data_IF_351703730782
#
_entry.id   IF_351703730782
#
_cell.length_a   1.000
_cell.length_b   1.000
_cell.length_c   1.000
_cell.angle_alpha   90.00
_cell.angle_beta   90.00
_cell.angle_gamma   90.00
#
_symmetry.space_group_name_H-M   'P 1'
#
loop_
_entity.id
_entity.type
_entity.pdbx_description
1 polymer ?
#
# COMPACT_ATOMS: atom_id res chain seq x y z
N UNK A 1 -33.28 -12.49 -8.97
CA UNK A 1 -32.74 -11.85 -10.08
C UNK A 1 -31.22 -11.27 -9.73
N UNK A 2 -30.04 -11.91 -10.34
CA UNK A 2 -28.62 -11.99 -10.64
C UNK A 2 -28.34 -10.48 -10.40
N UNK A 3 -28.72 -9.32 -10.79
CA UNK A 3 -29.12 -7.76 -11.18
C UNK A 3 -29.76 -7.44 -10.07
N UNK A 4 -30.20 -7.58 -9.40
CA UNK A 4 -30.72 -6.81 -7.87
C UNK A 4 -29.80 -7.39 -6.68
N UNK A 5 -29.26 -8.42 -7.11
CA UNK A 5 -28.13 -8.79 -6.32
C UNK A 5 -26.86 -7.83 -6.49
N UNK A 6 -26.79 -7.61 -7.76
CA UNK A 6 -25.28 -6.84 -8.31
C UNK A 6 -25.25 -5.67 -8.22
N UNK A 7 -26.43 -4.81 -8.19
CA UNK A 7 -26.69 -3.62 -7.49
C UNK A 7 -26.98 -2.97 -6.92
N UNK A 8 -27.27 -3.80 -5.53
CA UNK A 8 -27.28 -3.74 -4.27
C UNK A 8 -25.50 -3.85 -3.68
N UNK A 9 -24.86 -4.45 -4.24
CA UNK A 9 -23.69 -4.76 -4.05
C UNK A 9 -22.82 -3.79 -4.01
N UNK A 10 -23.41 -2.94 -5.24
CA UNK A 10 -22.53 -1.67 -6.12
C UNK A 10 -23.10 -0.10 -4.94
N UNK A 11 -24.35 -0.01 -4.62
CA UNK A 11 -24.95 0.72 -4.44
C UNK A 11 -25.34 0.80 -2.79
N UNK A 12 -25.65 -0.46 -2.57
CA UNK A 12 -26.66 -0.73 -1.13
C UNK A 12 -27.74 -0.66 -1.25
N UNK A 13 -28.37 -1.77 0.03
CA UNK A 13 -29.57 -1.47 -0.09
C UNK A 13 -29.98 -1.04 1.41
N UNK A 14 -31.59 -0.62 1.64
CA UNK A 14 -31.97 -0.51 3.40
C UNK A 14 -31.23 -1.14 4.23
N UNK A 15 -30.84 -2.63 4.11
CA UNK A 15 -30.42 -3.77 4.96
C UNK A 15 -29.02 -4.14 4.90
N UNK A 16 -28.02 -3.47 3.29
CA UNK A 16 -26.92 -4.31 3.46
C UNK A 16 -26.08 -2.47 2.79
N UNK A 17 -24.96 -2.10 3.16
CA UNK A 17 -24.19 -0.83 2.93
C UNK A 17 -23.60 -1.22 1.39
N UNK A 18 -23.41 -0.81 0.79
CA UNK A 18 -22.84 -1.06 -0.49
C UNK A 18 -21.19 -0.86 -0.55
N UNK A 19 -20.45 -1.46 -1.67
CA UNK A 19 -19.20 -1.93 -1.24
C UNK A 19 -18.37 -0.82 -2.12
N UNK A 20 -18.89 -0.34 -3.00
CA UNK A 20 -17.94 1.30 -4.26
C UNK A 20 -18.79 2.31 -3.32
N UNK A 21 -17.82 3.28 -3.26
CA UNK A 21 -17.26 4.64 -2.74
C UNK A 21 -17.32 5.48 -4.36
N UNK A 22 -18.22 6.14 -4.77
CA UNK A 22 -18.43 7.14 -5.72
C UNK A 22 -18.09 8.37 -5.54
N UNK A 23 -16.89 8.78 -5.92
CA UNK A 23 -16.21 10.39 -5.80
C UNK A 23 -16.78 11.07 -6.36
N UNK A 24 -16.25 12.49 -5.91
CA UNK A 24 -16.91 13.35 -7.20
C UNK A 24 -15.96 13.82 -8.03
N UNK A 25 -16.65 14.00 -9.22
CA UNK A 25 -15.68 14.45 -9.74
C UNK A 25 -15.15 15.62 -10.38
N UNK A 26 -14.00 15.79 -10.38
CA UNK A 26 -13.49 17.16 -10.67
C UNK A 26 -12.91 17.23 -11.95
N UNK A 27 -12.82 18.70 -12.37
CA UNK A 27 -12.17 19.19 -13.85
C UNK A 27 -10.36 19.19 -13.56
N UNK A 28 -9.27 19.03 -14.25
CA UNK A 28 -8.37 18.23 -14.55
C UNK A 28 -7.79 19.87 -14.69
N UNK A 29 -8.39 20.90 -14.80
CA UNK A 29 -8.21 22.08 -14.95
C UNK A 29 -9.25 22.89 -14.57
N UNK A 30 -9.05 24.00 -14.41
CA UNK A 30 -10.23 25.15 -14.06
C UNK A 30 -11.01 25.11 -15.30
N UNK A 31 -11.69 25.12 -15.95
CA UNK A 31 -13.17 24.71 -16.70
C UNK A 31 -13.62 26.30 -17.27
N UNK A 32 -13.35 27.01 -18.32
CA UNK A 32 -14.17 27.68 -19.07
C UNK A 32 -15.36 27.56 -18.77
N UNK A 33 -15.92 28.37 -18.77
CA UNK A 33 -17.34 28.80 -18.37
C UNK A 33 -17.79 29.59 -20.01
N UNK A 34 -19.08 29.05 -20.64
CA UNK A 34 -19.44 29.81 -21.71
C UNK A 34 -20.95 29.85 -21.78
N UNK A 35 -21.74 31.04 -21.90
CA UNK A 35 -23.13 31.25 -21.76
C UNK A 35 -24.07 30.54 -23.14
N UNK A 36 -24.87 29.98 -22.60
CA UNK A 36 -25.75 29.37 -23.65
C UNK A 36 -27.18 29.53 -23.52
N UNK A 37 -27.96 29.64 -24.68
CA UNK A 37 -29.19 30.61 -24.42
C UNK A 37 -30.23 29.22 -24.69
N UNK A 38 -31.16 28.94 -23.79
CA UNK A 38 -32.80 28.07 -23.98
C UNK A 38 -33.77 29.17 -24.36
N UNK A 39 -34.44 28.60 -25.46
CA UNK A 39 -35.62 29.78 -25.92
C UNK A 39 -36.66 28.96 -25.77
N UNK A 40 -37.73 28.32 -24.71
CA UNK A 40 -38.85 27.80 -24.05
C UNK A 40 -39.94 28.75 -24.73
N UNK A 41 -40.87 28.13 -25.38
CA UNK A 41 -41.95 28.49 -25.84
C UNK A 41 -43.32 28.68 -25.35
N UNK A 42 -43.21 27.61 -24.10
CA UNK A 42 -44.73 27.30 -23.91
C UNK A 42 -44.46 27.56 -22.73
N UNK A 43 -43.59 28.65 -22.08
CA UNK A 43 -42.77 28.84 -20.61
C UNK A 43 -44.28 29.26 -19.68
N UNK A 44 -45.17 30.63 -20.58
CA UNK A 44 -46.23 30.73 -19.51
C UNK A 44 -47.09 29.43 -19.59
N UNK A 45 -47.31 28.60 -20.54
CA UNK A 45 -48.20 28.00 -19.88
C UNK A 45 -48.14 26.54 -18.73
N UNK A 46 -46.95 26.95 -18.81
CA UNK A 46 -46.20 25.72 -17.30
C UNK A 46 -46.00 26.23 -16.38
N UNK A 47 -46.14 27.79 -16.29
CA UNK A 47 -45.62 28.66 -15.24
C UNK A 47 -47.31 29.11 -14.97
N UNK A 48 -48.72 28.78 -15.29
CA UNK A 48 -49.91 29.14 -14.99
C UNK A 48 -50.52 27.91 -14.11
N UNK A 49 -50.41 28.37 -12.58
CA UNK A 49 -51.13 27.40 -11.78
C UNK A 49 -52.40 27.37 -11.56
N UNK A 50 -53.10 28.34 -12.39
CA UNK A 50 -54.53 28.28 -12.87
C UNK A 50 -55.40 28.06 -14.02
N UNK A 51 -54.09 27.26 -14.90
CA UNK A 51 -54.36 26.31 -15.87
C UNK A 51 -55.45 27.10 -16.78
N UNK A 52 -55.21 28.43 -16.88
CA UNK A 52 -55.80 29.70 -18.05
C UNK A 52 -55.58 29.63 -19.38
N UNK A 53 -54.40 29.61 -19.64
CA UNK A 53 -53.56 29.63 -20.37
C UNK A 53 -53.18 28.34 -21.19
N UNK A 54 -54.13 27.83 -22.26
CA UNK A 54 -53.43 26.68 -22.85
C UNK A 54 -52.27 26.81 -23.62
N UNK A 55 -51.52 25.74 -23.64
CA UNK A 55 -50.30 25.17 -24.43
C UNK A 55 -51.04 26.21 -25.96
N UNK A 56 -49.94 26.98 -26.71
CA UNK A 56 -50.58 27.48 -28.24
C UNK A 56 -49.26 28.32 -28.71
N UNK A 57 -49.21 28.05 -30.25
CA UNK A 57 -48.31 28.76 -31.23
C UNK A 57 -47.55 30.15 -31.32
N UNK A 58 -48.98 30.71 -30.95
CA UNK A 58 -48.62 32.23 -30.41
C UNK A 58 -47.68 33.08 -29.28
N UNK A 59 -47.92 32.12 -28.81
CA UNK A 59 -46.97 32.67 -27.16
C UNK A 59 -45.55 32.89 -27.89
N UNK A 60 -44.59 33.74 -27.14
CA UNK A 60 -43.26 34.02 -27.48
C UNK A 60 -42.17 33.49 -27.04
N UNK A 61 -41.36 32.74 -27.64
CA UNK A 61 -39.77 32.15 -26.91
C UNK A 61 -39.21 33.22 -26.04
N UNK A 62 -39.26 32.13 -24.47
CA UNK A 62 -38.51 33.39 -23.50
C UNK A 62 -36.83 32.93 -23.66
N UNK A 63 -36.28 33.86 -23.81
CA UNK A 63 -35.02 33.51 -24.10
C UNK A 63 -34.07 33.57 -22.65
N UNK A 64 -33.61 32.26 -21.68
CA UNK A 64 -33.05 31.85 -20.45
C UNK A 64 -31.49 32.24 -20.51
N UNK A 65 -30.77 32.96 -20.24
CA UNK A 65 -29.14 32.59 -20.20
C UNK A 65 -28.68 31.59 -19.32
N UNK A 66 -28.33 30.40 -19.68
CA UNK A 66 -27.54 29.88 -18.61
C UNK A 66 -25.98 29.42 -18.49
N UNK A 67 -24.71 28.99 -18.01
CA UNK A 67 -23.57 28.73 -17.84
C UNK A 67 -23.40 27.12 -18.13
N UNK A 68 -22.37 26.91 -18.82
CA UNK A 68 -22.23 26.02 -19.42
C UNK A 68 -20.68 25.47 -19.17
N UNK A 69 -20.09 24.28 -18.83
CA UNK A 69 -18.62 23.80 -19.10
C UNK A 69 -18.51 24.24 -20.27
N UNK A 70 -17.18 24.55 -20.96
CA UNK A 70 -16.88 24.10 -22.20
C UNK A 70 -16.91 23.23 -22.91
N UNK A 71 -17.34 22.98 -24.04
CA UNK A 71 -16.61 21.49 -24.55
C UNK A 71 -15.12 20.86 -24.65
N UNK A 72 -14.62 20.27 -24.36
CA UNK A 72 -13.39 19.77 -24.43
C UNK A 72 -12.95 19.68 -22.99
N UNK A 73 -13.44 19.93 -22.02
CA UNK A 73 -12.45 20.51 -20.71
C UNK A 73 -12.73 18.57 -19.91
N UNK A 74 -11.64 18.15 -19.48
CA UNK A 74 -10.98 16.96 -19.06
C UNK A 74 -11.69 17.10 -17.43
N UNK A 75 -12.42 15.80 -17.02
CA UNK A 75 -12.85 15.43 -16.31
C UNK A 75 -12.53 14.32 -15.61
N UNK A 76 -12.04 13.85 -14.41
CA UNK A 76 -11.63 12.90 -13.82
C UNK A 76 -12.30 12.02 -12.77
N UNK A 77 -12.74 11.41 -12.84
CA UNK A 77 -14.04 10.31 -12.13
C UNK A 77 -12.88 9.30 -11.48
N UNK A 78 -13.65 9.40 -10.32
CA UNK A 78 -12.89 8.01 -9.41
C UNK A 78 -13.86 6.91 -8.72
N UNK A 79 -13.77 5.98 -8.36
CA UNK A 79 -14.53 5.14 -7.53
C UNK A 79 -13.19 4.25 -6.50
N UNK A 80 -13.99 4.15 -5.28
CA UNK A 80 -12.99 2.85 -4.56
C UNK A 80 -14.08 2.05 -4.36
N UNK A 81 -13.30 0.99 -5.00
CA UNK A 81 -14.28 -0.59 -5.07
C UNK A 81 -13.58 -1.47 -4.30
N UNK A 82 -14.18 -1.87 -3.36
CA UNK A 82 -13.58 -3.23 -2.59
C UNK A 82 -13.08 -4.34 -3.06
N UNK A 83 -11.92 -5.04 -2.93
CA UNK A 83 -11.40 -5.61 -3.55
C UNK A 83 -11.74 -7.71 -3.36
N UNK A 84 -12.17 -7.55 -2.42
CA UNK A 84 -13.18 -8.62 -1.81
C UNK A 84 -14.33 -9.55 -2.48
N UNK A 85 -14.86 -8.33 -3.57
CA UNK A 85 -15.79 -8.93 -4.48
C UNK A 85 -15.26 -9.11 -6.19
N UNK A 86 -15.63 -10.14 -6.43
CA UNK A 86 -15.17 -10.54 -7.50
C UNK A 86 -15.99 -9.65 -8.42
N UNK A 87 -15.36 -9.30 -9.92
CA UNK A 87 -15.48 -8.39 -10.79
C UNK A 87 -16.40 -7.19 -10.62
N UNK A 88 -16.26 -6.96 -9.59
CA UNK A 88 -17.10 -5.63 -9.12
C UNK A 88 -16.65 -4.17 -9.85
N UNK A 89 -15.06 -4.10 -9.66
CA UNK A 89 -14.23 -3.54 -10.68
C UNK A 89 -14.77 -2.70 -12.00
N UNK A 90 -14.98 -4.28 -12.42
CA UNK A 90 -14.68 -4.26 -14.02
C UNK A 90 -16.81 -3.97 -13.95
N UNK A 91 -17.24 -3.87 -13.53
CA UNK A 91 -18.87 -3.56 -13.77
C UNK A 91 -18.93 -2.25 -12.99
N UNK A 92 -18.27 -1.92 -12.37
CA UNK A 92 -18.09 -0.05 -12.09
C UNK A 92 -17.55 0.60 -13.38
N UNK A 93 -16.46 -0.23 -13.77
CA UNK A 93 -16.33 1.13 -15.32
C UNK A 93 -17.24 0.65 -16.46
N UNK A 94 -18.17 -0.55 -17.00
CA UNK A 94 -18.95 -0.41 -17.46
C UNK A 94 -20.13 0.31 -17.05
N UNK A 95 -20.89 0.73 -16.38
CA UNK A 95 -21.46 1.46 -15.85
C UNK A 95 -21.15 3.14 -15.70
N UNK A 96 -19.82 3.34 -15.36
CA UNK A 96 -19.11 5.10 -16.12
C UNK A 96 -19.01 4.87 -17.18
N UNK A 97 -18.32 4.12 -18.40
CA UNK A 97 -18.91 4.19 -19.40
C UNK A 97 -20.15 4.68 -20.16
N UNK A 98 -21.06 3.93 -19.58
CA UNK A 98 -22.25 3.61 -20.05
C UNK A 98 -23.17 5.12 -19.41
N UNK A 99 -22.79 5.60 -17.95
CA UNK A 99 -23.26 6.41 -18.02
C UNK A 99 -22.95 8.22 -18.00
N UNK A 100 -21.31 7.58 -18.64
CA UNK A 100 -20.49 9.06 -19.51
C UNK A 100 -21.07 9.25 -20.90
N UNK A 101 -21.32 8.22 -21.46
CA UNK A 101 -21.19 8.23 -23.01
C UNK A 101 -22.40 8.11 -23.82
N UNK A 102 -23.25 7.39 -23.10
CA UNK A 102 -24.86 7.21 -23.54
C UNK A 102 -26.04 7.88 -22.49
N UNK A 103 -25.79 7.94 -21.04
CA UNK A 103 -26.90 8.79 -20.36
C UNK A 103 -27.09 10.22 -20.19
N UNK A 104 -25.34 10.43 -20.56
CA UNK A 104 -25.13 11.90 -19.86
C UNK A 104 -25.11 11.88 -17.98
N UNK A 105 -24.29 12.94 -17.50
CA UNK A 105 -24.17 13.36 -16.75
C UNK A 105 -24.91 14.96 -16.02
N UNK A 106 -25.80 15.69 -15.68
CA UNK A 106 -25.99 16.58 -15.12
C UNK A 106 -27.70 16.89 -15.80
N UNK A 107 -27.22 18.83 -16.20
CA UNK A 107 -28.99 19.08 -16.66
C UNK A 107 -29.10 18.64 -18.26
N UNK A 108 -30.00 18.49 -18.76
CA UNK A 108 -30.44 18.77 -20.26
C UNK A 108 -29.34 18.04 -20.81
N UNK A 109 -29.71 16.21 -20.43
CA UNK A 109 -28.88 15.11 -20.65
C UNK A 109 -29.76 14.58 -22.40
N UNK A 110 -31.26 15.19 -22.27
CA UNK A 110 -31.93 14.64 -23.15
C UNK A 110 -32.02 15.61 -24.53
N UNK A 111 -30.98 16.80 -24.57
CA UNK A 111 -30.74 17.40 -25.41
C UNK A 111 -29.22 17.03 -25.82
N UNK A 112 -28.48 16.78 -25.20
CA UNK A 112 -27.57 16.31 -26.03
C UNK A 112 -26.25 17.07 -24.58
N UNK A 113 -26.34 17.68 -23.60
CA UNK A 113 -25.71 17.83 -22.79
C UNK A 113 -24.64 16.64 -21.75
N UNK A 114 -24.00 17.06 -21.13
CA UNK A 114 -23.05 16.50 -20.11
C UNK A 114 -22.74 14.83 -20.34
N UNK A 115 -21.96 14.59 -22.02
CA UNK A 115 -22.06 13.95 -22.42
C UNK A 115 -20.22 13.86 -22.63
N UNK A 116 -19.63 13.06 -22.18
CA UNK A 116 -18.04 12.97 -22.04
C UNK A 116 -18.02 11.61 -23.53
N UNK A 117 -16.39 11.98 -23.93
CA UNK A 117 -15.93 11.31 -25.25
C UNK A 117 -14.72 11.33 -24.96
N UNK A 118 -13.82 10.61 -25.34
CA UNK A 118 -12.43 10.12 -25.44
C UNK A 118 -11.98 9.54 -24.18
N UNK A 119 -12.51 8.29 -23.58
CA UNK A 119 -12.13 7.66 -22.28
C UNK A 119 -11.02 7.14 -22.24
N UNK A 120 -10.15 8.01 -21.06
CA UNK A 120 -8.84 6.72 -20.59
C UNK A 120 -8.74 6.66 -19.32
N UNK A 121 -8.35 5.54 -19.32
CA UNK A 121 -8.00 4.69 -17.93
C UNK A 121 -6.47 5.45 -17.60
N UNK A 122 -5.68 6.13 -18.04
CA UNK A 122 -4.28 6.29 -17.10
C UNK A 122 -4.21 7.03 -16.34
N UNK A 123 -3.51 6.57 -14.90
CA UNK A 123 -3.30 7.50 -14.54
C UNK A 123 -2.67 8.76 -14.26
N UNK A 124 -3.40 9.99 -13.89
CA UNK A 124 -2.63 11.50 -14.17
C UNK A 124 -0.93 11.37 -13.86
N UNK A 125 -0.18 12.04 -13.97
CA UNK A 125 0.90 11.93 -13.62
C UNK A 125 1.29 12.35 -12.45
N UNK A 126 0.54 13.26 -12.39
CA UNK A 126 0.72 13.50 -10.34
C UNK A 126 0.12 12.52 -9.43
N UNK A 127 -0.29 11.51 -10.04
CA UNK A 127 -0.88 10.08 -8.98
C UNK A 127 0.21 9.71 -8.69
N UNK A 128 1.15 9.21 -10.41
CA UNK A 128 1.99 7.66 -10.22
C UNK A 128 3.36 8.53 -9.91
N UNK A 129 3.57 9.50 -9.67
CA UNK A 129 4.85 10.40 -9.17
C UNK A 129 4.50 10.34 -7.59
N UNK A 130 3.01 10.79 -7.05
CA UNK A 130 3.15 10.83 -5.41
C UNK A 130 3.06 9.10 -4.52
N UNK A 131 2.52 8.68 -5.92
CA UNK A 131 2.94 6.86 -5.41
C UNK A 131 4.02 6.30 -5.67
N UNK A 132 5.15 6.75 -6.18
CA UNK A 132 6.45 6.23 -5.70
C UNK A 132 7.37 6.85 -4.79
N UNK A 133 7.00 8.34 -4.55
CA UNK A 133 7.22 9.14 -3.56
C UNK A 133 7.44 8.48 -2.01
N UNK A 134 5.52 8.74 -2.13
CA UNK A 134 5.27 7.39 -0.92
C UNK A 134 5.53 6.19 -0.71
N UNK A 135 6.13 5.52 -1.57
CA UNK A 135 6.98 3.93 -1.17
C UNK A 135 8.06 4.54 -0.70
N UNK A 136 8.99 5.33 -1.51
CA UNK A 136 10.18 5.40 -1.35
C UNK A 136 10.47 5.92 0.36
N UNK A 137 9.22 7.15 0.53
CA UNK A 137 9.32 6.78 2.15
C UNK A 137 9.09 6.31 2.90
N UNK A 138 7.91 5.37 2.91
CA UNK A 138 7.79 4.42 3.90
C UNK A 138 8.80 3.13 3.71
N UNK A 139 9.76 2.86 2.58
CA UNK A 139 10.79 2.23 2.75
C UNK A 139 11.88 2.40 3.40
N UNK A 140 12.25 3.94 3.29
CA UNK A 140 12.89 4.74 4.23
C UNK A 140 12.79 4.87 5.51
N UNK A 141 11.72 4.99 6.13
CA UNK A 141 11.03 4.72 7.40
C UNK A 141 11.24 3.61 7.62
N UNK A 142 10.59 2.12 7.16
CA UNK A 142 11.19 0.96 7.68
C UNK A 142 12.95 1.02 7.84
N UNK A 143 13.21 0.91 6.82
CA UNK A 143 14.90 0.94 6.89
C UNK A 143 15.29 1.50 8.35
N UNK A 144 15.12 2.97 8.41
CA UNK A 144 15.15 3.64 9.51
C UNK A 144 15.06 3.03 11.06
N UNK A 145 13.78 2.39 10.77
CA UNK A 145 13.23 1.71 11.90
C UNK A 145 13.86 0.54 12.15
N UNK A 146 14.30 -0.32 11.20
CA UNK A 146 15.18 -1.84 11.20
C UNK A 146 16.58 -0.75 12.46
N UNK A 147 17.25 0.14 11.74
CA UNK A 147 18.30 0.51 11.70
C UNK A 147 19.02 1.00 13.22
N UNK A 148 17.65 1.68 13.53
CA UNK A 148 17.41 2.22 15.11
C UNK A 148 16.88 0.90 15.99
N UNK A 149 16.46 -0.14 15.50
CA UNK A 149 16.22 -1.50 16.47
C UNK A 149 17.36 -2.10 16.44
N UNK A 150 18.22 -2.35 15.27
CA UNK A 150 19.65 -3.22 15.63
C UNK A 150 20.04 -2.28 16.36
N UNK A 151 20.30 -1.13 16.54
CA UNK A 151 21.62 -0.27 16.46
C UNK A 151 21.30 -0.38 18.75
N UNK A 152 19.91 -0.28 18.81
CA UNK A 152 19.30 -0.53 20.58
C UNK A 152 19.45 -2.03 20.44
N UNK A 153 19.22 -2.82 20.25
CA UNK A 153 19.86 -4.74 20.21
C UNK A 153 21.27 -4.59 20.68
N UNK A 154 21.76 -4.08 19.94
CA UNK A 154 23.41 -4.13 19.88
C UNK A 154 24.06 -3.42 21.19
N UNK A 155 23.05 -2.44 21.60
CA UNK A 155 23.46 -1.55 22.59
C UNK A 155 22.99 -1.95 23.69
N UNK A 156 22.02 -2.69 23.92
CA UNK A 156 21.18 -3.72 25.40
C UNK A 156 21.64 -4.96 25.73
N UNK A 157 23.01 -5.25 24.58
CA UNK A 157 23.27 -6.66 24.41
C UNK A 157 24.34 -6.74 25.51
N UNK A 158 23.90 -8.08 26.40
CA UNK A 158 25.17 -7.72 27.58
C UNK A 158 26.35 -8.74 26.89
N UNK A 159 28.01 -8.92 27.40
CA UNK A 159 28.92 -9.29 26.58
C UNK A 159 29.15 -10.38 26.28
N UNK A 160 28.28 -11.13 27.72
CA UNK A 160 27.57 -12.84 27.36
C UNK A 160 27.49 -13.30 26.06
N UNK A 161 25.62 -11.99 25.36
CA UNK A 161 25.35 -12.01 24.47
C UNK A 161 26.06 -11.99 23.25
N UNK A 162 26.77 -11.00 22.92
CA UNK A 162 27.60 -10.47 22.02
C UNK A 162 28.97 -11.60 21.92
N UNK A 163 29.50 -12.60 22.94
CA UNK A 163 30.25 -13.45 22.60
C UNK A 163 29.54 -14.38 21.74
N UNK A 164 28.22 -14.87 22.61
CA UNK A 164 27.44 -16.26 22.05
C UNK A 164 26.93 -15.52 20.24
N UNK A 165 26.84 -14.48 20.02
CA UNK A 165 26.56 -13.69 18.47
C UNK A 165 27.35 -14.29 17.81
N UNK A 166 28.79 -13.82 18.44
CA UNK A 166 30.41 -14.24 17.47
C UNK A 166 30.57 -15.02 17.54
N UNK A 167 30.61 -16.53 18.48
CA UNK A 167 30.88 -18.02 18.27
C UNK A 167 29.68 -18.40 17.24
N UNK A 168 28.29 -17.98 16.93
CA UNK A 168 27.57 -18.90 16.10
C UNK A 168 27.85 -18.30 14.64
N UNK A 169 28.62 -16.84 14.52
CA UNK A 169 28.69 -16.21 12.98
C UNK A 169 30.09 -17.16 12.78
N UNK A 170 30.75 -17.43 14.18
CA UNK A 170 32.33 -18.25 13.56
C UNK A 170 32.41 -18.80 12.23
N UNK A 171 33.31 -18.37 11.50
CA UNK A 171 33.52 -19.54 10.49
C UNK A 171 34.73 -20.60 11.06
N UNK A 172 35.57 -21.22 9.67
CA UNK A 172 35.86 -22.24 9.97
C UNK A 172 37.86 -21.97 10.21
N UNK A 173 37.63 -20.47 9.79
CA UNK A 173 39.26 -20.25 10.10
C UNK A 173 40.12 -20.38 11.49
N UNK A 174 41.68 -20.89 11.03
CA UNK A 174 41.96 -21.13 12.52
C UNK A 174 42.26 -20.04 13.40
N UNK A 175 42.48 -18.85 12.47
CA UNK A 175 42.84 -17.57 13.36
C UNK A 175 42.02 -16.94 14.21
N UNK A 176 40.46 -16.73 13.67
CA UNK A 176 39.53 -16.47 14.12
C UNK A 176 39.26 -17.40 15.66
N UNK A 177 38.79 -18.97 15.05
CA UNK A 177 38.90 -19.79 16.65
C UNK A 177 39.74 -19.72 17.56
N UNK A 178 41.32 -19.35 17.05
CA UNK A 178 42.06 -18.92 18.17
C UNK A 178 41.72 -17.86 19.10
N UNK A 179 41.18 -16.81 18.34
CA UNK A 179 41.18 -15.54 18.71
C UNK A 179 39.43 -15.71 19.61
N UNK A 180 39.12 -16.09 19.24
CA UNK A 180 37.55 -16.40 20.22
C UNK A 180 37.45 -17.58 21.55
N UNK A 181 38.75 -18.06 20.98
CA UNK A 181 39.24 -18.98 22.53
C UNK A 181 39.76 -18.60 23.44
N UNK A 182 40.79 -17.59 23.36
CA UNK A 182 41.71 -17.06 24.18
C UNK A 182 40.88 -16.08 24.66
N UNK A 183 40.14 -15.81 23.95
CA UNK A 183 39.01 -14.49 24.77
C UNK A 183 38.14 -15.13 25.47
N UNK A 184 37.70 -16.32 25.29
CA UNK A 184 36.63 -16.57 26.32
C UNK A 184 37.35 -17.41 27.39
N UNK A 185 38.56 -17.70 27.08
CA UNK A 185 38.91 -18.26 28.61
C UNK A 185 40.16 -17.37 29.10
N UNK A 186 39.60 -16.34 29.16
CA UNK A 186 40.46 -15.20 29.50
C UNK A 186 39.64 -14.57 30.37
N UNK A 187 38.11 -14.36 29.79
CA UNK A 187 37.36 -13.93 30.26
C UNK A 187 36.73 -14.60 31.15
N UNK A 188 35.28 -14.29 31.84
CA UNK A 188 34.55 -14.55 32.98
C UNK A 188 32.96 -14.24 32.07
N UNK A 189 32.59 -15.48 31.48
CA UNK A 189 31.15 -15.44 30.90
C UNK A 189 30.00 -16.48 31.51
N UNK A 190 28.55 -16.44 31.42
CA UNK A 190 28.00 -17.50 31.74
C UNK A 190 28.66 -18.54 30.61
N UNK A 191 27.68 -19.89 31.61
CA UNK A 191 27.70 -21.43 30.96
C UNK A 191 27.87 -21.38 29.44
N UNK A 192 26.51 -20.72 29.33
CA UNK A 192 25.58 -20.94 27.51
C UNK A 192 26.77 -20.93 26.76
N UNK A 193 27.50 -19.53 26.92
CA UNK A 193 28.93 -19.07 25.99
C UNK A 193 30.14 -20.06 25.66
N UNK A 194 30.21 -21.04 26.63
CA UNK A 194 31.24 -22.20 26.39
C UNK A 194 30.82 -23.13 25.99
N UNK A 195 29.37 -23.75 26.24
CA UNK A 195 28.14 -24.81 25.51
C UNK A 195 28.08 -24.79 24.12
N UNK A 196 27.97 -22.98 23.90
CA UNK A 196 27.66 -22.74 22.32
C UNK A 196 29.19 -23.12 21.70
N UNK A 197 30.51 -22.77 22.21
CA UNK A 197 31.71 -22.35 21.90
C UNK A 197 32.09 -23.99 21.55
N UNK A 198 31.29 -25.13 22.31
CA UNK A 198 32.09 -26.40 22.52
C UNK A 198 31.21 -27.25 21.49
N UNK A 199 29.55 -26.89 20.82
CA UNK A 199 29.34 -26.98 20.16
C UNK A 199 29.63 -26.45 18.68
N UNK A 200 30.17 -25.39 18.51
CA UNK A 200 30.92 -25.03 17.27
C UNK A 200 32.24 -25.79 16.88
N UNK A 201 32.69 -26.13 17.93
CA UNK A 201 34.46 -26.49 17.58
C UNK A 201 33.96 -28.02 17.34
N UNK A 202 32.55 -28.89 17.74
CA UNK A 202 32.20 -29.73 17.17
C UNK A 202 31.74 -30.07 15.49
N UNK A 203 31.35 -28.86 15.17
CA UNK A 203 31.14 -28.59 13.84
C UNK A 203 32.11 -28.83 12.95
N UNK A 204 33.21 -27.75 13.71
CA UNK A 204 34.79 -27.57 12.69
C UNK A 204 35.24 -29.14 12.63
N UNK A 205 34.94 -29.93 13.96
CA UNK A 205 36.24 -31.02 13.88
C UNK A 205 36.92 -30.74 14.69
N UNK A 206 37.51 -29.80 15.52
CA UNK A 206 38.61 -29.16 16.61
C UNK A 206 37.97 -29.60 17.61
N UNK A 207 37.33 -30.66 18.15
CA UNK A 207 37.13 -30.59 19.57
C UNK A 207 37.70 -31.99 19.37
N UNK A 208 37.88 -33.05 18.59
CA UNK A 208 38.45 -34.20 19.51
C UNK A 208 39.82 -33.84 18.67
N UNK A 209 40.93 -34.49 19.67
CA UNK A 209 42.52 -34.26 20.01
C UNK A 209 42.91 -34.77 18.19
N UNK A 210 44.03 -34.34 17.05
CA UNK A 210 44.51 -34.84 15.94
C UNK A 210 45.71 -34.20 15.91
N UNK A 211 46.18 -34.45 14.54
CA UNK A 211 47.74 -34.45 14.71
C UNK A 211 49.09 -34.48 15.40
N UNK A 212 49.99 -33.68 15.36
CA UNK A 212 51.12 -34.02 16.39
C UNK A 212 50.86 -34.26 18.05
N UNK A 213 52.00 -34.88 18.16
CA UNK A 213 51.79 -34.75 19.86
C UNK A 213 51.56 -34.07 20.77
N UNK A 214 52.17 -32.78 20.26
CA UNK A 214 52.26 -31.51 21.16
C UNK A 214 50.53 -30.74 20.44
N UNK A 215 50.14 -31.04 19.36
CA UNK A 215 48.88 -30.60 19.16
C UNK A 215 47.82 -30.87 19.92
N UNK A 216 48.02 -32.27 19.72
CA UNK A 216 47.16 -32.94 20.99
C UNK A 216 47.46 -32.80 22.00
N UNK A 217 47.92 -32.41 22.80
CA UNK A 217 48.07 -32.68 24.22
C UNK A 217 47.95 -30.63 25.04
N UNK A 218 47.79 -29.66 23.93
CA UNK A 218 47.24 -28.58 23.80
C UNK A 218 45.87 -28.50 23.66
N UNK A 219 45.39 -29.42 22.58
CA UNK A 219 43.92 -29.54 22.11
C UNK A 219 43.28 -29.52 23.65
N UNK A 220 43.58 -30.98 24.57
CA UNK A 220 43.12 -31.67 25.36
C UNK A 220 42.80 -30.67 26.87
N UNK A 221 44.15 -29.89 26.93
CA UNK A 221 44.31 -29.09 27.99
C UNK A 221 42.71 -28.05 27.77
N UNK A 222 42.88 -27.42 26.56
CA UNK A 222 41.62 -26.46 25.99
C UNK A 222 40.45 -27.33 26.48
N UNK A 223 40.16 -28.36 26.03
CA UNK A 223 39.24 -29.35 26.27
C UNK A 223 38.60 -29.07 27.79
N UNK A 224 40.24 -29.42 28.30
CA UNK A 224 39.41 -29.59 29.99
C UNK A 224 38.95 -28.36 30.75
N UNK A 225 39.48 -27.04 30.05
CA UNK A 225 39.26 -25.84 30.32
C UNK A 225 38.08 -25.63 30.35
N UNK A 226 37.54 -25.85 28.72
CA UNK A 226 36.32 -25.03 28.73
C UNK A 226 35.02 -26.37 29.02
N UNK A 227 35.79 -27.92 29.70
CA UNK A 227 34.44 -28.10 30.15
C UNK A 227 34.26 -28.04 31.73
N UNK A 228 35.86 -27.64 32.45
CA UNK A 228 35.89 -26.98 33.64
C UNK A 228 34.47 -25.80 34.16
N UNK A 229 35.01 -25.12 33.16
CA UNK A 229 33.73 -23.57 33.05
C UNK A 229 32.04 -23.86 32.94
N UNK A 230 32.24 -25.22 32.09
CA UNK A 230 30.71 -24.83 31.63
C UNK A 230 30.69 -26.26 33.11
N UNK A 231 31.16 -27.01 33.72
CA UNK A 231 30.81 -27.47 34.94
C UNK A 231 30.39 -26.60 36.18
N UNK A 232 31.19 -25.48 36.08
CA UNK A 232 30.94 -24.71 36.85
C UNK A 232 32.35 -24.60 38.05
N UNK A 233 33.46 -25.15 37.55
CA UNK A 233 34.68 -25.15 38.46
C UNK A 233 35.61 -24.32 38.28
#
# INVERSE_FOLDING_TARGET
DENDQMISSLFGNQEKRGSVIFMDAYPENIPDLHVDIMNPHYGEYYSDDKNKIPPADYLDPTPIKFLTVQKGTVFIFRSLVRNDVADLADEVKKAYVRALTEEGIGAKTSLGYGLFTDLSYEEAACVTEFEKEEKIRKQKEEMEARAKAEQERLASMTEDEKMLERINKLGKEGSEISAVLNECLSGDFDRSVYQALKERLIDFGEWKPYGSKQKKAKMRKRKAEIEAKIEGK
#
